data_IF_856827537590
#
_entry.id   IF_856827537590
#
_cell.length_a   1.000
_cell.length_b   1.000
_cell.length_c   1.000
_cell.angle_alpha   90.00
_cell.angle_beta   90.00
_cell.angle_gamma   90.00
#
_symmetry.space_group_name_H-M   'P 1'
#
loop_
_entity.id
_entity.type
_entity.pdbx_description
1 polymer ?
#
# COMPACT_ATOMS: atom_id res chain seq x y z
N UNK A 1 -12.64 8.60 16.62
CA UNK A 1 -13.32 7.23 16.15
C UNK A 1 -14.50 6.93 16.97
N UNK A 2 -16.01 7.17 16.65
CA UNK A 2 -16.86 6.87 17.69
C UNK A 2 -17.09 5.70 18.41
N UNK A 3 -16.50 5.24 19.48
CA UNK A 3 -17.20 3.63 19.99
C UNK A 3 -18.20 3.47 19.66
N UNK A 4 -18.82 4.32 20.58
CA UNK A 4 -20.53 4.20 20.63
C UNK A 4 -21.48 4.16 19.73
N UNK A 5 -21.25 4.99 18.57
CA UNK A 5 -22.20 5.05 17.49
C UNK A 5 -21.96 3.08 16.71
N UNK A 6 -20.67 3.03 16.49
CA UNK A 6 -20.28 1.46 15.83
C UNK A 6 -21.58 0.65 17.17
N UNK A 7 -21.48 0.85 18.83
CA UNK A 7 -21.91 -0.38 19.13
C UNK A 7 -23.98 0.31 18.97
N UNK A 8 -24.38 1.46 19.40
CA UNK A 8 -25.14 2.13 19.02
C UNK A 8 -26.01 1.14 17.45
N UNK A 9 -25.20 1.41 16.65
CA UNK A 9 -25.35 1.33 14.63
C UNK A 9 -25.66 -0.84 15.01
N UNK A 10 -24.73 -0.93 15.76
CA UNK A 10 -25.12 -2.71 15.96
C UNK A 10 -26.23 -3.08 16.13
N UNK A 11 -26.80 -2.80 18.18
CA UNK A 11 -27.76 -3.07 18.41
C UNK A 11 -29.03 -2.52 17.63
N UNK A 12 -29.12 -1.33 17.40
CA UNK A 12 -30.37 -1.16 16.24
C UNK A 12 -30.29 -1.57 15.17
N UNK A 13 -29.33 -2.57 14.08
CA UNK A 13 -29.38 -3.53 13.34
C UNK A 13 -29.83 -4.90 13.93
N UNK A 14 -29.39 -5.07 14.54
CA UNK A 14 -29.73 -6.36 15.57
C UNK A 14 -31.55 -6.33 16.05
N UNK A 15 -31.65 -5.23 16.53
CA UNK A 15 -33.04 -4.74 16.64
C UNK A 15 -33.99 -4.96 15.42
N UNK A 16 -33.66 -4.01 14.64
CA UNK A 16 -34.29 -4.51 13.18
C UNK A 16 -34.44 -5.61 12.70
N UNK A 17 -33.11 -6.69 12.73
CA UNK A 17 -33.08 -7.97 12.32
C UNK A 17 -34.17 -9.02 13.09
N UNK A 18 -34.05 -8.57 14.16
CA UNK A 18 -35.14 -9.39 15.23
C UNK A 18 -36.38 -8.91 14.42
N UNK A 19 -36.58 -7.76 14.50
CA UNK A 19 -38.40 -7.61 13.78
C UNK A 19 -38.87 -7.89 12.59
N UNK A 20 -37.69 -7.95 11.62
CA UNK A 20 -37.88 -8.38 10.59
C UNK A 20 -38.30 -9.85 10.47
N UNK A 21 -37.53 -10.73 11.06
CA UNK A 21 -37.60 -12.62 11.33
C UNK A 21 -39.16 -12.21 11.67
N UNK A 22 -39.63 -11.77 12.77
CA UNK A 22 -41.31 -12.33 12.94
C UNK A 22 -42.25 -11.51 11.96
N UNK A 23 -42.33 -13.07 11.64
CA UNK A 23 -43.65 -12.96 10.78
C UNK A 23 -44.97 -12.14 10.55
N UNK A 24 -45.06 -11.66 11.82
CA UNK A 24 -46.34 -10.81 11.68
C UNK A 24 -46.30 -9.40 11.80
N UNK A 25 -44.62 -9.00 11.69
CA UNK A 25 -44.24 -7.59 11.98
C UNK A 25 -44.75 -6.80 10.62
N UNK A 26 -45.09 -5.74 10.20
CA UNK A 26 -45.55 -5.05 9.80
C UNK A 26 -43.73 -4.55 8.42
N UNK A 27 -42.93 -4.75 9.29
CA UNK A 27 -41.53 -4.28 8.67
C UNK A 27 -40.98 -5.58 7.86
N UNK A 28 -40.83 -6.69 8.92
CA UNK A 28 -41.28 -7.81 7.69
C UNK A 28 -41.93 -7.90 6.06
N UNK A 29 -43.00 -7.72 6.29
CA UNK A 29 -44.32 -7.68 5.62
C UNK A 29 -43.65 -6.49 4.45
N UNK A 30 -42.94 -5.06 4.74
CA UNK A 30 -42.72 -4.16 4.24
C UNK A 30 -41.02 -4.48 3.03
N UNK A 31 -40.88 -4.83 3.79
CA UNK A 31 -39.16 -5.31 3.23
C UNK A 31 -39.08 -6.76 2.20
N UNK A 32 -40.25 -7.24 3.11
CA UNK A 32 -40.12 -8.83 2.42
C UNK A 32 -41.24 -8.83 0.70
N UNK A 33 -41.51 -7.52 0.14
CA UNK A 33 -41.95 -7.44 -0.71
C UNK A 33 -41.13 -8.11 -2.08
N UNK A 34 -41.89 -8.76 -3.03
CA UNK A 34 -41.65 -8.82 -4.01
C UNK A 34 -40.22 -8.48 -4.97
N UNK A 35 -40.01 -6.75 -5.03
CA UNK A 35 -38.80 -6.37 -5.33
C UNK A 35 -37.81 -5.95 -4.98
N UNK A 36 -37.80 -6.09 -3.60
CA UNK A 36 -37.01 -5.90 -2.53
C UNK A 36 -36.13 -7.49 -2.51
N UNK A 37 -37.15 -8.40 -1.95
CA UNK A 37 -36.63 -10.10 -2.14
C UNK A 37 -35.68 -10.57 -3.00
N UNK A 38 -36.25 -10.11 -4.11
CA UNK A 38 -35.79 -10.63 -5.04
C UNK A 38 -34.09 -9.62 -5.88
N UNK A 39 -34.07 -8.77 -5.60
CA UNK A 39 -32.82 -8.12 -4.89
C UNK A 39 -31.90 -8.85 -4.46
N UNK A 40 -32.71 -8.99 -2.99
CA UNK A 40 -31.79 -9.60 -1.89
C UNK A 40 -31.23 -10.98 -1.73
N UNK A 41 -31.93 -12.01 -2.74
CA UNK A 41 -31.67 -13.39 -3.13
C UNK A 41 -30.65 -12.78 -3.97
N UNK A 42 -30.30 -12.01 -4.87
CA UNK A 42 -29.05 -12.00 -6.04
C UNK A 42 -27.83 -10.93 -5.04
N UNK A 43 -28.07 -10.59 -4.22
CA UNK A 43 -27.31 -9.94 -3.57
C UNK A 43 -25.29 -9.76 -3.48
N UNK A 44 -25.37 -11.48 -3.03
CA UNK A 44 -24.26 -11.36 -3.63
C UNK A 44 -23.24 -11.15 -5.60
N UNK A 45 -24.36 -11.80 -5.64
CA UNK A 45 -24.11 -11.61 -7.56
C UNK A 45 -23.69 -10.40 -7.79
N UNK A 46 -24.84 -9.75 -7.30
CA UNK A 46 -24.80 -7.85 -7.76
C UNK A 46 -23.49 -7.26 -7.27
N UNK A 47 -23.12 -7.74 -6.16
CA UNK A 47 -21.60 -7.53 -5.60
C UNK A 47 -20.58 -8.13 -6.29
N UNK A 48 -20.63 -9.35 -6.83
CA UNK A 48 -19.41 -9.30 -7.27
C UNK A 48 -19.19 -9.23 -8.93
N UNK A 49 -20.42 -8.77 -9.42
CA UNK A 49 -20.60 -8.27 -10.61
C UNK A 49 -20.57 -6.94 -11.13
N UNK A 50 -20.82 -6.00 -10.71
CA UNK A 50 -20.50 -4.53 -10.22
C UNK A 50 -19.60 -4.04 -10.58
N UNK A 51 -18.19 -4.51 -9.93
CA UNK A 51 -17.04 -4.08 -10.07
C UNK A 51 -16.55 -4.34 -11.33
N UNK A 52 -16.39 -5.63 -11.84
CA UNK A 52 -15.75 -5.84 -13.06
C UNK A 52 -16.72 -5.18 -14.40
N UNK A 53 -17.80 -5.16 -14.17
CA UNK A 53 -18.65 -4.19 -15.62
C UNK A 53 -18.51 -2.90 -15.56
N UNK A 54 -18.08 -2.42 -14.52
CA UNK A 54 -18.12 -0.56 -14.28
C UNK A 54 -16.35 -0.31 -14.68
N UNK A 55 -15.44 -1.58 -14.75
CA UNK A 55 -14.11 -1.59 -15.10
C UNK A 55 -14.15 -1.89 -16.58
N UNK A 56 -14.92 -2.66 -17.06
CA UNK A 56 -15.05 -3.13 -18.61
C UNK A 56 -15.47 -2.08 -19.22
N UNK A 57 -16.52 -1.18 -19.12
CA UNK A 57 -17.16 -0.42 -19.55
C UNK A 57 -16.12 1.69 -19.58
N UNK A 58 -15.51 1.51 -18.54
CA UNK A 58 -14.59 2.26 -18.20
C UNK A 58 -15.59 3.45 -17.77
N UNK A 59 -14.77 4.41 -16.90
CA UNK A 59 -15.27 5.77 -16.39
C UNK A 59 -15.52 6.71 -16.72
N UNK A 60 -16.73 7.62 -17.60
CA UNK A 60 -16.96 8.46 -17.74
C UNK A 60 -15.83 9.83 -17.46
N UNK A 61 -15.28 10.63 -18.73
CA UNK A 61 -14.06 11.30 -18.08
C UNK A 61 -15.05 12.62 -17.65
N UNK A 62 -15.73 13.05 -17.63
CA UNK A 62 -16.63 14.56 -17.25
C UNK A 62 -18.12 14.27 -16.59
N UNK A 63 -17.99 14.17 -15.41
CA UNK A 63 -19.35 13.64 -14.54
C UNK A 63 -20.10 12.87 -14.76
N UNK A 64 -21.31 12.49 -14.22
CA UNK A 64 -22.15 11.16 -14.42
C UNK A 64 -23.23 11.54 -15.53
N UNK A 65 -22.79 10.48 -16.55
CA UNK A 65 -23.01 9.96 -17.42
C UNK A 65 -24.46 9.01 -16.95
N UNK A 66 -26.15 9.81 -17.16
CA UNK A 66 -26.83 8.73 -16.88
C UNK A 66 -27.23 7.64 -17.34
N UNK A 67 -27.55 7.74 -18.50
CA UNK A 67 -27.89 6.91 -19.82
C UNK A 67 -26.87 5.21 -19.27
N UNK A 68 -25.34 5.95 -19.24
CA UNK A 68 -24.50 5.24 -19.13
C UNK A 68 -24.35 4.04 -17.91
N UNK A 69 -24.53 4.96 -16.58
CA UNK A 69 -24.93 4.25 -15.56
C UNK A 69 -26.15 3.63 -15.50
N UNK A 70 -27.21 4.12 -15.74
CA UNK A 70 -28.47 3.06 -15.97
C UNK A 70 -28.56 2.00 -16.35
N UNK A 71 -27.35 1.88 -17.67
CA UNK A 71 -27.09 0.81 -18.58
C UNK A 71 -26.11 -0.54 -17.55
N UNK A 72 -24.96 0.67 -17.03
CA UNK A 72 -24.36 -0.38 -16.34
C UNK A 72 -25.44 -0.97 -15.06
N UNK A 73 -26.08 -0.47 -14.69
CA UNK A 73 -26.83 -0.92 -13.25
C UNK A 73 -27.95 -2.11 -14.00
N UNK A 74 -28.26 -1.89 -15.03
CA UNK A 74 -29.32 -2.84 -15.81
C UNK A 74 -28.31 -3.90 -16.07
N UNK A 75 -26.93 -4.07 -16.79
CA UNK A 75 -26.21 -5.22 -16.98
C UNK A 75 -25.76 -5.78 -16.14
N UNK A 76 -25.14 -5.06 -14.93
CA UNK A 76 -25.27 -5.60 -13.45
C UNK A 76 -26.45 -6.93 -12.73
N UNK A 77 -27.49 -6.55 -13.57
CA UNK A 77 -28.82 -7.26 -12.87
C UNK A 77 -29.11 -8.43 -13.59
N UNK A 78 -28.49 -7.77 -14.92
CA UNK A 78 -28.97 -9.07 -15.57
C UNK A 78 -27.78 -10.37 -15.52
N UNK A 79 -26.55 -10.01 -15.43
CA UNK A 79 -25.48 -11.01 -15.01
C UNK A 79 -25.14 -11.43 -13.71
N UNK A 80 -25.79 -10.47 -12.91
CA UNK A 80 -26.43 -11.01 -11.47
C UNK A 80 -27.47 -12.34 -11.46
N UNK A 81 -28.64 -11.61 -12.09
CA UNK A 81 -29.57 -12.76 -12.53
C UNK A 81 -29.30 -14.57 -12.98
N UNK A 82 -28.00 -13.97 -13.92
CA UNK A 82 -27.60 -15.47 -14.74
C UNK A 82 -26.81 -16.05 -13.68
N UNK A 83 -25.73 -14.98 -13.40
CA UNK A 83 -25.22 -15.71 -11.97
C UNK A 83 -25.69 -16.35 -10.98
N UNK A 84 -27.03 -16.04 -10.01
CA UNK A 84 -27.63 -16.28 -9.64
C UNK A 84 -28.40 -18.04 -10.00
N UNK A 85 -28.69 -17.59 -10.90
CA UNK A 85 -29.96 -18.93 -11.90
C UNK A 85 -28.72 -20.06 -11.86
N UNK A 86 -27.47 -19.95 -12.76
CA UNK A 86 -26.63 -20.88 -13.38
C UNK A 86 -25.28 -20.94 -12.77
N UNK A 87 -25.45 -20.57 -11.28
CA UNK A 87 -23.97 -20.98 -10.86
C UNK A 87 -24.61 -20.95 -9.20
N UNK A 88 -24.82 -20.33 -8.40
CA UNK A 88 -25.44 -19.73 -7.15
C UNK A 88 -26.73 -20.84 -7.31
N UNK A 89 -27.68 -20.66 -7.26
CA UNK A 89 -28.74 -21.83 -7.26
C UNK A 89 -28.34 -23.33 -6.97
N UNK A 90 -27.42 -23.41 -8.47
CA UNK A 90 -26.98 -25.42 -8.23
C UNK A 90 -26.03 -25.60 -7.64
N UNK A 91 -25.18 -24.55 -6.83
CA UNK A 91 -24.48 -24.60 -5.93
C UNK A 91 -24.94 -24.59 -4.38
N UNK A 92 -25.69 -23.31 -4.49
CA UNK A 92 -26.42 -24.16 -3.06
C UNK A 92 -27.67 -25.13 -2.64
N UNK A 93 -27.98 -25.41 -3.62
CA UNK A 93 -29.23 -26.85 -4.15
C UNK A 93 -27.76 -27.79 -3.80
N UNK A 94 -26.53 -27.93 -3.75
CA UNK A 94 -25.79 -29.11 -3.32
C UNK A 94 -24.89 -29.87 -4.32
N UNK A 95 -25.09 -29.01 -5.94
CA UNK A 95 -24.64 -30.18 -6.66
C UNK A 95 -23.55 -29.95 -6.66
N UNK A 96 -22.48 -29.31 -5.98
CA UNK A 96 -20.93 -29.75 -5.54
C UNK A 96 -20.69 -30.43 -4.25
N UNK A 97 -21.58 -30.48 -3.76
CA UNK A 97 -21.30 -32.40 -2.78
C UNK A 97 -22.05 -33.21 -3.31
N UNK A 98 -22.86 -33.14 -4.14
CA UNK A 98 -23.28 -34.42 -5.31
C UNK A 98 -21.84 -34.75 -6.36
N UNK A 99 -21.29 -33.52 -6.79
CA UNK A 99 -19.87 -33.66 -7.99
C UNK A 99 -18.99 -34.17 -7.21
N UNK A 100 -18.49 -33.90 -5.50
CA UNK A 100 -17.87 -34.28 -4.71
C UNK A 100 -17.90 -35.89 -4.16
N UNK A 101 -19.49 -35.92 -3.85
CA UNK A 101 -19.34 -37.46 -3.59
C UNK A 101 -19.35 -38.20 -4.95
N UNK A 102 -19.93 -37.74 -5.78
CA UNK A 102 -19.22 -38.84 -7.12
C UNK A 102 -17.89 -39.02 -7.23
N UNK A 103 -17.02 -37.75 -7.20
CA UNK A 103 -15.75 -37.85 -7.45
C UNK A 103 -15.06 -38.27 -6.52
N UNK A 104 -15.67 -38.59 -5.30
CA UNK A 104 -15.27 -39.31 -4.37
C UNK A 104 -15.03 -41.03 -4.48
N UNK A 105 -16.20 -41.14 -4.87
CA UNK A 105 -16.97 -42.69 -5.56
C UNK A 105 -16.32 -43.10 -6.55
N UNK A 106 -15.63 -42.46 -7.62
CA UNK A 106 -14.87 -42.67 -8.95
C UNK A 106 -13.51 -42.77 -8.87
N UNK A 107 -13.44 -44.13 -7.69
CA UNK A 107 -11.64 -44.64 -7.96
C UNK A 107 -12.18 -45.90 -8.06
N UNK A 108 -13.17 -46.54 -8.35
CA UNK A 108 -13.22 -47.97 -9.01
C UNK A 108 -14.22 -47.71 -10.65
N UNK A 109 -13.64 -47.76 -11.28
CA UNK A 109 -13.62 -48.33 -12.72
C UNK A 109 -13.09 -47.45 -13.64
N UNK A 110 -12.09 -46.97 -14.10
CA UNK A 110 -11.13 -46.80 -15.13
C UNK A 110 -11.64 -46.77 -16.77
N UNK A 111 -12.44 -48.06 -16.54
CA UNK A 111 -12.71 -47.99 -17.91
C UNK A 111 -13.99 -47.40 -19.03
N UNK A 112 -15.25 -46.91 -18.45
CA UNK A 112 -15.90 -46.42 -19.11
C UNK A 112 -16.20 -44.96 -19.55
N UNK A 113 -15.08 -44.46 -19.07
CA UNK A 113 -14.85 -42.49 -19.04
C UNK A 113 -14.61 -42.13 -20.43
N UNK A 114 -14.44 -42.90 -21.49
CA UNK A 114 -14.07 -42.35 -23.08
C UNK A 114 -15.70 -41.81 -23.84
N UNK A 115 -16.54 -41.80 -23.13
CA UNK A 115 -18.03 -41.28 -23.91
C UNK A 115 -18.86 -40.20 -23.49
N UNK A 116 -18.40 -39.72 -22.08
CA UNK A 116 -19.27 -39.01 -21.56
C UNK A 116 -18.87 -37.76 -21.37
N UNK A 117 -17.57 -37.24 -22.11
CA UNK A 117 -16.92 -35.94 -21.85
C UNK A 117 -17.02 -35.12 -22.81
N UNK A 118 -18.30 -35.42 -23.79
CA UNK A 118 -18.57 -34.33 -24.91
C UNK A 118 -19.62 -33.46 -24.91
N UNK A 119 -20.24 -33.36 -23.68
CA UNK A 119 -20.90 -32.30 -23.42
C UNK A 119 -21.49 -31.76 -22.29
N UNK A 120 -20.61 -31.60 -21.46
CA UNK A 120 -20.31 -30.88 -20.41
C UNK A 120 -19.48 -30.31 -19.80
N UNK A 121 -18.57 -30.16 -20.33
CA UNK A 121 -16.68 -29.27 -20.44
C UNK A 121 -17.07 -28.11 -20.70
N UNK A 122 -17.85 -27.41 -21.39
CA UNK A 122 -18.15 -25.83 -22.16
C UNK A 122 -17.94 -25.28 -20.77
N UNK A 123 -19.16 -25.47 -19.88
CA UNK A 123 -19.47 -24.06 -18.77
C UNK A 123 -18.41 -23.65 -18.07
N UNK A 124 -17.30 -25.03 -17.24
CA UNK A 124 -16.40 -24.71 -16.17
C UNK A 124 -15.00 -24.58 -17.21
N UNK A 125 -14.66 -24.99 -18.31
CA UNK A 125 -14.10 -23.84 -19.33
C UNK A 125 -14.30 -23.11 -19.74
N UNK A 126 -15.35 -21.94 -19.78
CA UNK A 126 -15.83 -21.20 -20.07
C UNK A 126 -15.25 -19.67 -18.81
N UNK A 127 -15.76 -20.84 -17.87
CA UNK A 127 -15.94 -19.77 -16.83
C UNK A 127 -14.17 -19.11 -16.40
N UNK A 128 -13.67 -20.63 -16.04
CA UNK A 128 -11.89 -20.59 -16.08
C UNK A 128 -11.16 -19.90 -17.26
N UNK A 129 -11.52 -19.83 -18.52
CA UNK A 129 -11.47 -19.10 -19.44
C UNK A 129 -11.38 -17.22 -19.08
N UNK A 130 -13.06 -17.13 -18.77
CA UNK A 130 -13.25 -16.11 -18.15
C UNK A 130 -12.78 -15.00 -17.26
N UNK A 131 -12.09 -15.96 -16.39
CA UNK A 131 -11.15 -15.20 -14.85
C UNK A 131 -9.96 -15.15 -15.71
N UNK A 132 -9.60 -16.16 -16.36
CA UNK A 132 -7.92 -16.29 -17.03
C UNK A 132 -7.98 -14.95 -17.98
N UNK A 133 -9.08 -14.87 -18.83
CA UNK A 133 -9.03 -13.55 -19.93
C UNK A 133 -9.29 -11.86 -18.90
N UNK A 134 -9.89 -12.23 -17.91
CA UNK A 134 -10.14 -11.32 -16.45
C UNK A 134 -8.41 -10.78 -16.20
N UNK A 135 -7.61 -11.72 -15.94
CA UNK A 135 -6.50 -11.55 -15.40
C UNK A 135 -5.35 -11.32 -16.51
N UNK A 136 -5.78 -11.42 -18.15
CA UNK A 136 -4.79 -11.09 -19.46
C UNK A 136 -5.32 -9.86 -19.92
N UNK A 137 -6.79 -9.39 -19.54
CA UNK A 137 -6.71 -7.69 -19.68
C UNK A 137 -5.74 -6.49 -19.40
N UNK A 138 -4.81 -6.65 -18.41
CA UNK A 138 -4.25 -5.70 -17.95
C UNK A 138 -2.91 -5.78 -18.96
N UNK A 139 -2.92 -4.60 -19.78
CA UNK A 139 -1.29 -4.35 -20.92
C UNK A 139 0.14 -5.17 -20.81
N UNK A 140 0.07 -6.68 -20.71
CA UNK A 140 1.43 -6.79 -20.98
C UNK A 140 1.96 -6.19 -22.39
N UNK A 141 2.06 -4.91 -22.55
CA UNK A 141 3.26 -4.36 -23.11
C UNK A 141 4.37 -5.06 -23.77
N UNK A 142 4.24 -5.87 -24.68
CA UNK A 142 5.73 -6.63 -24.85
C UNK A 142 5.56 -6.81 -26.62
N UNK A 143 6.97 -6.81 -27.29
CA UNK A 143 7.27 -6.74 -28.76
C UNK A 143 7.40 -4.98 -29.26
N UNK A 144 8.50 -4.64 -29.54
CA UNK A 144 10.08 -4.91 -29.87
C UNK A 144 10.71 -4.07 -30.98
N UNK A 145 11.99 -4.60 -31.08
CA UNK A 145 13.40 -4.89 -30.94
C UNK A 145 14.12 -4.55 -31.21
N UNK A 146 15.65 -5.22 -30.96
CA UNK A 146 17.04 -5.01 -31.37
C UNK A 146 17.97 -3.73 -31.24
N UNK A 147 18.80 -3.64 -30.38
CA UNK A 147 20.04 -4.47 -31.14
C UNK A 147 20.63 -4.77 -29.87
N UNK A 148 22.04 -5.64 -29.47
CA UNK A 148 22.67 -6.06 -28.68
C UNK A 148 24.16 -5.16 -28.59
N UNK A 149 24.76 -4.17 -27.80
CA UNK A 149 25.32 -3.45 -28.28
C UNK A 149 26.75 -4.15 -26.86
N UNK A 150 27.85 -5.06 -27.12
CA UNK A 150 28.61 -5.25 -26.72
C UNK A 150 28.88 -3.95 -25.27
N UNK A 151 29.01 -4.80 -24.52
CA UNK A 151 30.10 -4.52 -23.13
C UNK A 151 31.87 -4.25 -23.44
N UNK A 152 31.62 -2.86 -23.01
CA UNK A 152 33.06 -2.46 -23.17
C UNK A 152 33.19 -1.39 -21.78
N UNK A 153 34.03 -2.20 -21.19
CA UNK A 153 35.38 -1.71 -20.62
C UNK A 153 35.05 -0.61 -19.68
N UNK A 154 35.20 -1.00 -17.86
CA UNK A 154 36.29 -0.04 -17.02
C UNK A 154 37.56 -0.32 -18.12
N UNK A 155 38.29 1.10 -17.16
CA UNK A 155 39.23 0.74 -16.10
C UNK A 155 39.24 3.01 -15.56
N UNK A 156 40.31 3.02 -14.41
CA UNK A 156 41.24 1.86 -13.71
C UNK A 156 40.93 2.57 -12.29
N UNK A 157 41.28 1.83 -10.97
CA UNK A 157 41.83 2.50 -9.74
C UNK A 157 42.79 3.39 -9.72
N UNK A 158 42.56 4.82 -8.97
CA UNK A 158 43.76 5.48 -8.69
C UNK A 158 44.31 5.29 -7.61
N UNK A 159 45.14 4.48 -7.42
CA UNK A 159 46.33 4.40 -6.30
C UNK A 159 46.39 6.39 -5.56
N UNK A 160 46.37 5.78 -4.26
CA UNK A 160 47.29 7.19 -3.69
C UNK A 160 49.08 7.56 -3.99
N UNK A 161 49.22 8.75 -3.45
CA UNK A 161 50.26 8.53 -2.77
C UNK A 161 50.22 9.17 -1.21
N UNK A 162 51.42 8.86 -0.92
CA UNK A 162 51.85 8.66 0.77
C UNK A 162 52.03 9.71 1.76
N UNK A 163 52.25 9.24 3.09
CA UNK A 163 52.49 9.94 4.15
C UNK A 163 53.24 11.06 3.96
N UNK A 164 52.93 12.65 5.11
CA UNK A 164 53.20 13.47 5.60
C UNK A 164 53.32 12.83 6.89
N UNK A 165 54.04 12.60 7.82
CA UNK A 165 54.12 13.08 9.61
C UNK A 165 53.56 13.79 10.02
N UNK A 166 53.38 14.27 11.24
CA UNK A 166 53.14 15.49 11.78
C UNK A 166 52.34 14.98 13.25
N UNK A 167 53.30 15.57 14.61
CA UNK A 167 52.88 14.83 15.67
C UNK A 167 52.22 14.99 16.38
N UNK A 168 52.05 14.13 17.55
CA UNK A 168 50.99 13.84 18.51
C UNK A 168 50.84 15.13 19.52
N UNK A 169 49.36 15.40 18.79
CA UNK A 169 47.75 15.98 19.79
C UNK A 169 47.90 15.06 20.60
N UNK A 170 47.88 15.52 21.87
CA UNK A 170 47.03 14.63 22.79
C UNK A 170 45.54 14.60 23.22
N UNK A 171 45.48 13.20 21.97
CA UNK A 171 44.11 13.22 22.27
C UNK A 171 43.64 12.46 23.58
N UNK A 172 43.25 13.00 24.69
CA UNK A 172 42.28 12.53 25.46
C UNK A 172 41.64 10.98 25.01
N UNK A 173 41.56 10.08 25.29
CA UNK A 173 40.85 9.04 24.84
C UNK A 173 39.50 9.15 25.91
N UNK A 174 38.43 9.59 24.93
CA UNK A 174 37.49 9.48 25.44
C UNK A 174 36.90 7.89 24.68
N UNK A 175 36.40 7.26 26.32
CA UNK A 175 35.81 5.92 26.28
C UNK A 175 34.78 6.02 24.91
N UNK A 176 34.66 4.74 24.22
CA UNK A 176 33.67 4.72 23.28
C UNK A 176 31.99 4.64 23.64
N UNK A 177 31.30 5.62 23.47
CA UNK A 177 30.01 6.09 24.83
C UNK A 177 29.13 4.87 23.55
N UNK A 178 28.92 3.76 24.49
CA UNK A 178 27.83 3.04 24.05
C UNK A 178 26.81 3.89 22.90
N UNK A 179 26.53 3.16 21.67
CA UNK A 179 25.58 3.44 20.87
C UNK A 179 24.24 4.28 21.44
N UNK A 180 23.57 6.04 21.28
CA UNK A 180 22.58 5.99 21.76
C UNK A 180 21.43 5.24 21.16
N UNK A 181 20.41 4.18 22.34
CA UNK A 181 19.58 3.89 22.27
C UNK A 181 18.26 4.26 21.91
N UNK A 182 18.06 5.94 22.25
CA UNK A 182 17.08 6.85 22.44
C UNK A 182 17.11 8.00 21.62
N UNK A 183 16.07 8.69 21.22
CA UNK A 183 15.92 9.41 19.98
C UNK A 183 16.15 10.69 21.05
N UNK A 184 15.82 12.01 20.46
CA UNK A 184 15.53 13.03 21.36
C UNK A 184 14.23 13.35 20.90
N UNK A 185 13.87 12.83 20.12
CA UNK A 185 12.18 13.27 19.09
C UNK A 185 10.97 12.44 20.71
N UNK A 186 10.41 13.46 21.00
CA UNK A 186 9.23 13.40 21.94
C UNK A 186 7.65 13.29 20.88
N UNK A 187 7.61 14.04 20.11
CA UNK A 187 6.47 13.39 19.20
C UNK A 187 6.66 13.54 18.02
N UNK A 188 5.89 12.63 17.03
CA UNK A 188 6.50 12.56 15.88
C UNK A 188 5.08 12.32 15.04
N UNK A 189 5.41 13.19 13.56
CA UNK A 189 4.52 13.02 12.45
C UNK A 189 5.19 12.09 12.05
N UNK A 190 4.63 10.86 11.62
CA UNK A 190 4.95 10.39 10.55
C UNK A 190 4.05 10.47 9.13
N UNK A 191 4.56 11.14 8.56
CA UNK A 191 3.81 10.98 6.93
C UNK A 191 4.40 9.99 6.06
N UNK A 192 3.43 8.88 5.59
CA UNK A 192 3.93 7.51 4.81
C UNK A 192 2.99 7.63 3.54
N UNK A 193 3.48 7.10 2.47
CA UNK A 193 2.77 6.25 0.88
C UNK A 193 2.04 5.26 1.55
N UNK A 194 1.56 4.70 0.44
CA UNK A 194 1.58 3.28 0.39
C UNK A 194 2.43 2.04 1.10
N UNK A 195 3.83 2.30 0.72
CA UNK A 195 4.37 1.83 1.46
C UNK A 195 5.30 1.59 3.07
N UNK A 196 4.14 2.38 3.66
CA UNK A 196 3.50 2.52 4.77
C UNK A 196 2.89 1.75 5.82
N UNK A 197 1.67 1.29 4.72
CA UNK A 197 0.57 1.18 5.31
C UNK A 197 0.28 -0.29 6.19
N UNK A 198 1.49 -0.98 5.84
CA UNK A 198 1.17 -2.34 6.28
C UNK A 198 2.05 -2.45 8.01
N UNK A 199 2.69 -1.12 8.15
CA UNK A 199 3.52 -0.60 9.23
C UNK A 199 2.61 -0.36 10.51
N UNK A 200 0.98 0.04 10.30
CA UNK A 200 0.17 0.62 11.20
C UNK A 200 -1.38 -0.75 11.35
N UNK A 201 -1.12 -1.89 9.94
CA UNK A 201 -2.19 -2.66 10.02
C UNK A 201 -2.41 -4.45 10.71
N UNK A 202 -2.80 -4.56 11.31
CA UNK A 202 -3.32 -5.74 12.12
C UNK A 202 -3.27 -6.85 11.13
N UNK A 203 -3.61 -6.61 10.09
CA UNK A 203 -3.21 -7.64 8.46
C UNK A 203 -2.35 -7.86 8.52
N UNK A 204 -1.24 -7.09 8.23
CA UNK A 204 0.12 -6.82 7.60
C UNK A 204 1.03 -7.61 9.47
N UNK A 205 0.63 -7.08 10.29
CA UNK A 205 1.27 -7.31 11.24
C UNK A 205 0.76 -7.50 12.55
N UNK A 206 0.38 -8.50 12.98
CA UNK A 206 -0.64 -9.33 14.22
C UNK A 206 -0.35 -8.88 15.13
N UNK A 207 1.12 -9.00 15.90
CA UNK A 207 1.73 -8.41 17.37
C UNK A 207 1.46 -6.46 16.97
N UNK A 208 0.97 -6.27 18.06
CA UNK A 208 1.22 -4.63 18.07
C UNK A 208 2.43 -3.92 18.48
N UNK A 209 3.16 -5.05 19.38
CA UNK A 209 4.36 -4.54 19.38
C UNK A 209 5.54 -4.59 18.51
N UNK A 210 5.29 -4.53 17.44
CA UNK A 210 5.76 -4.97 16.47
C UNK A 210 5.85 -3.74 15.65
N UNK A 211 4.55 -3.06 15.25
CA UNK A 211 3.72 -2.20 14.80
C UNK A 211 4.17 -0.70 14.97
N UNK A 212 4.32 0.45 14.03
CA UNK A 212 5.27 1.33 13.99
C UNK A 212 5.29 2.18 15.05
N UNK A 213 4.15 2.47 15.74
CA UNK A 213 3.91 3.06 16.77
C UNK A 213 4.66 2.65 18.35
N UNK A 214 4.58 1.25 18.61
CA UNK A 214 5.45 0.67 19.42
C UNK A 214 6.80 0.51 19.45
N UNK A 215 7.14 0.30 17.86
CA UNK A 215 8.98 0.85 17.52
C UNK A 215 9.38 1.65 17.78
N UNK A 216 8.42 3.13 17.44
CA UNK A 216 8.89 4.40 17.92
C UNK A 216 8.79 4.54 19.15
N UNK A 217 7.71 3.89 20.19
CA UNK A 217 7.74 4.15 21.63
C UNK A 217 8.77 3.60 22.42
N UNK A 218 9.78 2.19 21.54
CA UNK A 218 10.98 1.46 22.36
C UNK A 218 11.92 2.67 22.27
N UNK A 219 11.86 3.57 21.07
CA UNK A 219 13.39 4.29 21.22
C UNK A 219 13.12 5.79 21.70
N UNK A 220 11.47 5.69 22.50
CA UNK A 220 11.71 6.89 23.56
C UNK A 220 10.52 7.95 22.96
N UNK A 221 9.60 7.73 21.49
CA UNK A 221 8.93 8.83 21.62
C UNK A 221 7.41 8.20 22.37
N UNK A 222 6.57 9.41 22.64
CA UNK A 222 5.93 9.69 23.33
C UNK A 222 4.25 9.33 22.56
N UNK A 223 3.94 10.38 21.65
CA UNK A 223 3.07 10.40 21.18
C UNK A 223 3.09 10.36 19.41
N UNK A 224 2.78 9.52 18.61
CA UNK A 224 3.07 9.59 17.51
C UNK A 224 1.42 9.62 16.79
N UNK A 225 1.57 10.76 15.41
CA UNK A 225 0.62 10.94 14.49
C UNK A 225 0.73 10.24 12.72
N UNK A 226 0.18 8.44 13.17
CA UNK A 226 0.30 8.08 11.95
C UNK A 226 -0.12 8.84 10.77
N UNK A 227 0.24 9.85 9.62
CA UNK A 227 -0.77 10.12 8.75
C UNK A 227 -0.12 8.97 7.82
N UNK A 228 -1.18 8.27 7.46
CA UNK A 228 -0.87 7.34 6.27
C UNK A 228 -1.80 6.39 5.49
N UNK A 229 -1.64 7.15 3.70
CA UNK A 229 -2.38 6.97 3.05
C UNK A 229 -2.03 6.23 1.64
N UNK A 230 -2.43 5.05 1.31
CA UNK A 230 -1.86 4.33 -0.33
C UNK A 230 -1.06 5.54 -1.47
N UNK A 231 -2.21 6.24 -1.91
CA UNK A 231 -1.77 6.93 -3.45
C UNK A 231 -1.18 8.59 -2.80
N UNK A 232 -0.33 8.44 -1.72
CA UNK A 232 0.07 9.93 -0.47
C UNK A 232 1.07 10.42 -1.84
N UNK A 233 1.00 11.50 -2.04
CA UNK A 233 2.83 12.31 -2.53
C UNK A 233 2.45 13.27 -1.81
N UNK A 234 3.42 14.10 -2.04
CA UNK A 234 3.49 15.50 -1.67
C UNK A 234 2.54 16.89 -2.28
N UNK A 235 2.16 16.51 -3.20
CA UNK A 235 1.38 17.86 -4.23
C UNK A 235 0.49 17.47 -4.92
N UNK A 236 -0.26 16.20 -4.87
CA UNK A 236 -1.45 15.59 -5.62
C UNK A 236 -2.27 14.72 -4.59
N UNK A 237 -3.47 15.37 -4.39
CA UNK A 237 -4.65 14.12 -4.24
C UNK A 237 -5.08 13.17 -4.94
N UNK A 238 -5.30 12.55 -4.14
CA UNK A 238 -6.09 11.44 -4.78
C UNK A 238 -6.99 11.14 -4.00
N UNK A 239 -8.23 10.88 -4.71
CA UNK A 239 -9.52 10.46 -4.27
C UNK A 239 -10.29 10.96 -2.84
N UNK A 240 -10.25 12.49 -2.81
CA UNK A 240 -10.35 13.24 -2.06
C UNK A 240 -9.60 13.41 -0.83
N UNK A 241 -8.91 12.40 -0.36
CA UNK A 241 -7.76 12.45 0.82
C UNK A 241 -6.69 13.53 0.48
N UNK A 242 -6.13 14.09 1.56
CA UNK A 242 -5.11 15.35 1.36
C UNK A 242 -3.98 14.97 1.31
N UNK A 243 -3.06 15.50 0.37
CA UNK A 243 -1.27 15.17 0.01
C UNK A 243 -1.24 15.55 1.57
N UNK A 244 0.60 15.40 1.21
CA UNK A 244 1.30 15.44 2.33
C UNK A 244 1.57 17.01 2.66
N UNK A 245 1.59 18.23 1.75
CA UNK A 245 1.58 19.29 2.03
C UNK A 245 0.93 19.86 3.06
N UNK A 246 -0.77 19.09 2.84
CA UNK A 246 -1.66 19.85 3.42
C UNK A 246 -1.93 19.07 4.75
N UNK A 247 -1.48 18.07 4.97
CA UNK A 247 -1.15 17.29 5.92
C UNK A 247 -0.08 17.91 6.77
N UNK A 248 0.87 18.00 6.37
CA UNK A 248 2.08 18.61 7.67
C UNK A 248 1.30 20.34 7.48
N UNK A 249 0.65 20.97 6.63
CA UNK A 249 0.05 22.35 7.06
C UNK A 249 -0.56 22.41 8.35
N UNK A 250 -1.89 21.28 8.47
CA UNK A 250 -2.48 20.74 9.11
C UNK A 250 -2.23 20.52 10.64
N UNK A 251 -1.25 20.00 10.66
CA UNK A 251 -0.51 19.92 12.13
C UNK A 251 0.15 20.72 12.65
N UNK A 252 0.90 21.72 11.98
CA UNK A 252 1.19 23.04 12.00
C UNK A 252 0.27 23.81 12.31
N UNK A 253 -0.62 24.05 12.03
CA UNK A 253 -1.91 24.89 12.54
C UNK A 253 -2.16 24.87 13.44
N UNK A 254 -2.45 23.31 13.77
CA UNK A 254 -2.99 22.68 14.99
C UNK A 254 -1.85 23.05 16.10
N UNK A 255 -0.98 23.50 15.90
CA UNK A 255 0.21 23.99 16.84
C UNK A 255 1.38 22.51 16.95
N UNK A 256 1.29 22.14 16.34
CA UNK A 256 2.46 20.89 16.15
C UNK A 256 3.99 21.13 16.33
N UNK A 257 4.59 21.05 17.58
CA UNK A 257 6.24 20.76 17.40
C UNK A 257 6.40 19.76 17.65
N UNK A 258 7.37 19.08 17.07
CA UNK A 258 8.45 18.03 17.37
C UNK A 258 9.14 17.71 16.06
N UNK A 259 9.40 15.66 16.06
CA UNK A 259 9.89 15.48 14.58
C UNK A 259 8.64 15.46 13.54
N UNK A 260 9.48 14.98 12.24
CA UNK A 260 8.84 14.70 11.05
C UNK A 260 9.64 13.18 10.62
N UNK A 261 8.86 12.38 10.49
CA UNK A 261 9.40 11.37 9.93
C UNK A 261 8.70 11.24 7.98
N UNK A 262 9.37 11.19 7.21
CA UNK A 262 8.71 11.74 5.76
C UNK A 262 8.98 10.28 5.28
N UNK A 263 8.15 9.36 4.84
CA UNK A 263 8.44 7.90 4.00
C UNK A 263 7.53 7.86 3.10
N UNK A 264 7.63 9.31 2.12
CA UNK A 264 6.87 9.44 1.01
C UNK A 264 8.57 9.50 -0.57
N UNK A 265 7.90 9.24 -1.75
CA UNK A 265 8.64 9.16 -2.54
C UNK A 265 8.36 8.49 -4.08
N UNK A 266 7.77 7.69 -3.30
CA UNK A 266 7.30 6.19 -4.78
C UNK A 266 6.14 7.03 -5.19
N UNK A 267 5.38 7.73 -4.66
CA UNK A 267 4.17 8.70 -5.41
C UNK A 267 4.33 9.81 -6.20
N UNK A 268 5.56 10.33 -5.82
CA UNK A 268 6.23 11.34 -6.44
C UNK A 268 6.94 11.25 -7.25
N UNK A 269 7.59 10.18 -7.86
CA UNK A 269 8.47 9.80 -8.67
C UNK A 269 7.25 9.73 -9.86
N UNK A 270 6.25 8.99 -10.00
CA UNK A 270 5.41 8.96 -10.98
C UNK A 270 4.69 10.35 -11.39
N UNK A 271 4.50 10.83 -10.28
CA UNK A 271 3.46 12.33 -10.48
C UNK A 271 4.37 13.37 -11.02
N UNK A 272 5.67 12.99 -10.92
CA UNK A 272 6.61 13.97 -11.69
C UNK A 272 7.01 13.86 -13.00
N UNK A 273 6.57 12.64 -13.51
CA UNK A 273 6.93 12.63 -14.80
C UNK A 273 5.84 12.82 -15.72
N UNK A 274 4.80 13.42 -15.54
CA UNK A 274 3.41 14.50 -15.75
C UNK A 274 3.37 15.49 -15.47
N UNK A 275 3.95 16.18 -14.28
CA UNK A 275 3.44 17.21 -13.74
C UNK A 275 4.83 18.23 -13.85
N UNK A 276 4.04 19.61 -14.10
CA UNK A 276 5.73 20.29 -14.37
C UNK A 276 6.37 20.76 -13.16
N UNK A 277 5.43 20.12 -11.71
CA UNK A 277 6.44 19.85 -10.34
C UNK A 277 7.49 18.62 -10.31
N UNK A 278 8.79 19.71 -10.65
CA UNK A 278 9.86 18.45 -10.39
C UNK A 278 10.34 17.81 -9.03
N UNK A 279 10.99 16.89 -8.91
CA UNK A 279 11.32 16.21 -7.48
C UNK A 279 12.00 16.91 -6.40
N UNK A 280 13.00 17.88 -6.73
CA UNK A 280 13.84 18.94 -6.02
C UNK A 280 12.97 20.32 -5.41
N UNK A 281 11.69 20.83 -6.33
CA UNK A 281 10.79 21.78 -6.32
C UNK A 281 10.02 21.07 -4.98
N UNK A 282 9.51 19.78 -4.71
CA UNK A 282 8.65 19.21 -4.13
C UNK A 282 9.37 18.82 -2.26
N UNK A 283 10.51 18.10 -2.39
CA UNK A 283 11.55 18.47 -1.67
C UNK A 283 11.76 19.86 -0.29
N UNK A 284 11.86 20.60 -1.51
CA UNK A 284 11.71 21.82 -0.60
C UNK A 284 10.44 22.28 -0.28
N UNK A 285 9.83 21.91 -1.06
CA UNK A 285 8.57 22.93 -0.74
C UNK A 285 7.79 22.37 0.69
N UNK A 286 8.08 20.56 1.03
CA UNK A 286 7.65 20.03 2.55
C UNK A 286 8.70 20.57 3.00
N UNK A 287 10.23 20.61 3.25
CA UNK A 287 11.14 21.31 3.85
C UNK A 287 10.44 22.86 4.23
N UNK A 288 9.99 23.42 3.32
CA UNK A 288 10.20 24.86 3.65
C UNK A 288 8.36 25.29 4.44
N UNK A 289 7.58 24.04 4.60
CA UNK A 289 6.24 24.00 5.14
C UNK A 289 6.61 23.58 6.56
N UNK A 290 7.75 22.18 7.28
CA UNK A 290 8.10 22.31 8.24
C UNK A 290 8.93 23.22 9.06
N UNK A 291 9.13 23.77 7.92
CA UNK A 291 10.93 25.13 8.39
C UNK A 291 12.07 23.97 9.24
N UNK A 292 12.17 24.95 10.60
CA UNK A 292 13.12 24.32 11.31
C UNK A 292 13.21 23.14 12.08
N UNK A 293 12.29 22.51 12.48
CA UNK A 293 11.69 21.09 13.14
C UNK A 293 12.51 20.21 12.27
N UNK A 294 12.97 19.28 13.42
CA UNK A 294 13.64 18.02 12.56
C UNK A 294 12.61 16.70 11.29
N UNK A 295 13.71 16.44 10.66
CA UNK A 295 12.96 15.12 9.73
C UNK A 295 14.10 14.75 9.11
N UNK A 296 13.33 13.57 9.41
CA UNK A 296 13.83 12.10 8.97
C UNK A 296 13.07 11.60 7.96
N UNK A 297 13.70 12.29 6.50
CA UNK A 297 13.21 11.14 5.40
C UNK A 297 13.63 9.65 4.67
N UNK A 298 12.65 8.43 4.57
CA UNK A 298 13.22 7.59 4.49
C UNK A 298 12.87 7.49 3.06
N UNK A 299 14.12 7.30 2.35
CA UNK A 299 14.75 6.92 1.31
C UNK A 299 13.57 5.66 0.50
N UNK A 300 13.52 5.50 -0.41
CA UNK A 300 12.69 4.75 -1.16
C UNK A 300 13.47 3.29 -2.56
N UNK A 301 12.96 2.87 -2.54
CA UNK A 301 13.34 1.45 -3.50
C UNK A 301 12.25 0.81 -3.87
N UNK A 302 11.92 0.50 -5.31
CA UNK A 302 10.96 -0.56 -5.99
C UNK A 302 12.15 -1.82 -6.58
N UNK A 303 11.52 -3.00 -6.40
CA UNK A 303 12.09 -3.91 -7.24
C UNK A 303 11.66 -4.03 -8.94
N UNK A 304 11.01 -3.10 -9.48
CA UNK A 304 10.82 -2.83 -11.22
C UNK A 304 11.90 -2.23 -11.75
N UNK A 305 11.96 -2.98 -12.94
CA UNK A 305 13.12 -2.98 -14.06
C UNK A 305 12.54 -1.45 -14.86
N UNK A 306 11.40 -1.38 -15.23
CA UNK A 306 10.71 -0.28 -15.73
C UNK A 306 9.33 0.04 -15.11
N UNK A 307 9.01 1.27 -16.01
CA UNK A 307 7.82 1.86 -15.76
C UNK A 307 8.12 3.19 -14.61
N UNK A 308 6.80 3.74 -14.37
CA UNK A 308 7.13 5.38 -13.56
C UNK A 308 7.64 5.27 -12.35
N UNK A 309 7.12 4.09 -11.48
CA UNK A 309 7.58 2.58 -9.81
C UNK A 309 9.44 2.29 -9.93
N UNK A 310 9.96 2.28 -11.58
CA UNK A 310 11.19 1.47 -11.46
C UNK A 310 12.07 2.21 -10.52
N UNK A 311 13.03 0.63 -10.35
CA UNK A 311 13.96 1.21 -9.14
C UNK A 311 15.13 2.72 -9.47
N UNK A 312 15.07 2.55 -11.23
CA UNK A 312 15.86 3.92 -11.79
C UNK A 312 15.53 5.16 -11.48
N UNK A 313 14.11 5.03 -10.76
CA UNK A 313 12.86 6.49 -10.84
C UNK A 313 13.14 6.73 -9.09
N UNK A 314 13.36 5.05 -8.67
CA UNK A 314 13.43 5.41 -6.99
C UNK A 314 15.03 6.10 -6.93
N UNK A 315 15.85 5.98 -7.62
CA UNK A 315 17.30 6.36 -7.34
C UNK A 315 17.59 7.68 -7.88
N UNK A 316 16.56 8.41 -8.71
CA UNK A 316 16.51 10.22 -8.96
C UNK A 316 15.52 10.68 -7.89
N UNK A 317 14.94 9.92 -7.01
CA UNK A 317 14.29 10.12 -5.74
C UNK A 317 15.16 10.31 -5.17
N UNK A 318 15.70 9.57 -4.41
CA UNK A 318 16.88 9.11 -3.70
C UNK A 318 18.01 10.62 -3.91
N UNK A 319 18.30 10.63 -5.21
CA UNK A 319 19.52 11.58 -5.35
C UNK A 319 18.99 12.91 -5.08
N UNK A 320 17.84 12.99 -5.22
CA UNK A 320 16.91 14.71 -5.20
C UNK A 320 16.66 14.75 -3.75
N UNK A 321 17.20 14.01 -2.69
CA UNK A 321 17.05 14.03 -1.13
C UNK A 321 18.57 14.49 -0.78
N UNK A 322 19.57 13.67 -1.26
CA UNK A 322 20.94 13.65 -1.40
C UNK A 322 21.49 15.19 -1.79
N UNK A 323 21.16 15.35 -2.71
CA UNK A 323 21.40 16.84 -3.00
C UNK A 323 20.66 18.24 -2.31
N UNK A 324 19.39 17.90 -1.90
CA UNK A 324 18.78 18.87 -0.79
C UNK A 324 18.89 18.79 0.57
N UNK A 325 19.77 17.67 1.23
CA UNK A 325 20.02 17.43 2.71
C UNK A 325 20.79 18.57 2.96
N UNK A 326 21.92 18.97 2.30
CA UNK A 326 23.60 19.93 2.81
C UNK A 326 22.65 21.50 2.79
N UNK A 327 21.43 21.89 2.06
CA UNK A 327 20.68 22.37 2.03
C UNK A 327 20.00 22.46 3.19
N UNK A 328 18.88 22.17 3.90
CA UNK A 328 18.33 21.29 5.37
C UNK A 328 19.11 21.26 6.37
N UNK A 329 19.64 21.93 7.65
CA UNK A 329 20.06 21.73 8.38
C UNK A 329 19.54 20.79 9.44
N UNK A 330 18.46 20.52 9.18
CA UNK A 330 17.10 19.86 10.45
C UNK A 330 16.64 18.46 9.66
N UNK A 331 16.89 18.38 8.38
CA UNK A 331 16.94 17.57 7.78
C UNK A 331 18.01 16.07 7.62
N UNK A 332 17.37 14.68 7.65
CA UNK A 332 18.11 13.82 7.91
C UNK A 332 17.91 12.78 7.14
N UNK A 333 18.67 11.92 6.11
CA UNK A 333 17.91 10.87 5.03
C UNK A 333 18.46 9.17 6.00
N UNK A 334 17.18 8.18 6.07
CA UNK A 334 17.30 7.09 6.15
C UNK A 334 17.59 6.12 5.03
N UNK A 335 18.79 5.58 4.98
CA UNK A 335 19.01 4.64 4.12
C UNK A 335 18.04 3.35 4.11
N UNK A 336 16.86 3.24 3.91
CA UNK A 336 16.08 2.26 3.56
C UNK A 336 15.91 1.48 2.33
N UNK A 337 16.84 1.85 1.21
CA UNK A 337 17.32 1.16 0.20
C UNK A 337 17.99 0.33 -0.01
N UNK A 338 19.33 0.77 0.97
CA UNK A 338 20.79 -0.09 1.10
C UNK A 338 20.22 -1.22 2.24
N UNK A 339 19.03 -1.11 3.21
CA UNK A 339 18.46 -2.05 3.90
C UNK A 339 17.86 -3.11 3.93
N UNK A 340 16.56 -2.95 2.89
CA UNK A 340 15.76 -3.31 2.04
C UNK A 340 15.95 -4.89 1.38
N UNK A 341 15.36 -6.02 1.55
CA UNK A 341 15.69 -7.00 1.31
C UNK A 341 14.85 -8.12 -0.14
N UNK A 342 15.04 -7.69 -0.80
CA UNK A 342 14.19 -8.42 -1.89
C UNK A 342 13.12 -9.58 -1.50
N UNK A 343 13.61 -10.08 -0.75
CA UNK A 343 12.84 -11.02 -0.38
C UNK A 343 11.51 -10.92 0.51
N UNK A 344 11.73 -9.22 1.08
CA UNK A 344 10.32 -8.64 1.66
C UNK A 344 9.51 -7.77 1.14
N UNK A 345 9.73 -8.09 -0.76
CA UNK A 345 8.39 -8.03 -1.57
C UNK A 345 7.90 -8.32 -1.92
N UNK A 346 6.29 -8.10 -2.19
CA UNK A 346 5.48 -8.70 -2.67
C UNK A 346 5.40 -8.88 -4.09
N UNK A 347 4.50 -9.98 -4.83
CA UNK A 347 4.98 -10.17 -6.34
C UNK A 347 5.04 -8.36 -7.17
N UNK A 348 4.62 -7.27 -6.49
CA UNK A 348 4.68 -6.11 -6.89
C UNK A 348 5.53 -5.76 -7.34
N UNK A 349 6.90 -5.82 -6.31
CA UNK A 349 7.72 -5.17 -6.17
C UNK A 349 7.84 -3.57 -5.62
N UNK A 350 6.98 -3.57 -5.23
CA UNK A 350 7.05 -2.14 -4.34
C UNK A 350 6.49 -2.38 -2.62
N UNK A 351 5.26 -3.29 -2.46
CA UNK A 351 4.91 -2.84 -1.20
C UNK A 351 5.71 -4.79 -0.96
N UNK A 352 5.32 -4.59 0.63
CA UNK A 352 6.02 -5.93 1.38
C UNK A 352 5.04 -6.64 2.18
N UNK A 353 5.82 -8.09 2.21
CA UNK A 353 5.12 -8.86 3.16
C UNK A 353 5.03 -8.77 4.58
N UNK A 354 4.92 -9.23 5.64
CA UNK A 354 4.90 -8.97 7.32
C UNK A 354 5.96 -8.97 7.58
N UNK A 355 7.76 -9.49 6.84
CA UNK A 355 8.52 -9.32 7.82
C UNK A 355 9.18 -8.38 7.10
N UNK A 356 9.03 -7.88 6.11
CA UNK A 356 9.53 -6.54 5.41
C UNK A 356 8.31 -5.20 6.49
N UNK A 357 7.25 -5.49 6.20
CA UNK A 357 6.43 -4.04 7.45
C UNK A 357 6.92 -4.17 8.33
N UNK A 358 7.58 -5.36 9.59
CA UNK A 358 7.62 -5.53 10.62
C UNK A 358 9.75 -4.79 10.99
N UNK A 359 10.54 -5.37 9.30
CA UNK A 359 11.61 -5.11 9.68
C UNK A 359 11.79 -3.15 9.50
N UNK A 360 10.64 -3.06 8.56
CA UNK A 360 10.79 -1.31 8.49
C UNK A 360 10.13 -0.71 9.25
N UNK A 361 9.25 -1.10 10.47
CA UNK A 361 9.10 -0.30 11.36
C UNK A 361 9.99 -0.19 12.14
N UNK A 362 10.44 -1.26 12.86
CA UNK A 362 11.60 -1.22 13.40
C UNK A 362 13.01 -0.55 13.18
N UNK A 363 13.57 -0.35 11.94
CA UNK A 363 14.27 0.33 11.54
C UNK A 363 14.55 1.50 11.01
N UNK A 364 13.20 2.33 10.42
CA UNK A 364 12.76 3.49 10.69
C UNK A 364 13.07 3.76 11.94
N UNK A 365 12.61 3.41 13.21
CA UNK A 365 12.89 3.79 14.84
C UNK A 365 13.76 4.04 15.32
N UNK A 366 14.86 2.98 14.76
CA UNK A 366 16.87 2.82 15.14
C UNK A 366 17.30 3.74 13.89
N UNK A 367 16.37 4.15 12.89
CA UNK A 367 17.45 5.25 12.12
C UNK A 367 17.59 6.51 13.15
N UNK A 368 15.88 6.89 13.25
CA UNK A 368 15.28 8.12 14.23
C UNK A 368 16.61 8.27 15.08
N UNK A 369 16.83 7.38 15.89
CA UNK A 369 18.16 7.36 16.89
C UNK A 369 19.24 7.88 16.47
N UNK A 370 19.71 7.22 15.48
CA UNK A 370 20.78 8.02 14.18
C UNK A 370 20.87 9.47 14.08
N UNK A 371 19.77 9.62 13.54
CA UNK A 371 19.22 11.38 12.90
C UNK A 371 19.44 11.96 14.15
N UNK A 372 18.86 11.84 14.82
CA UNK A 372 18.35 12.46 16.53
C UNK A 372 18.60 12.24 17.51
N UNK A 373 20.10 11.82 18.02
CA UNK A 373 20.32 11.38 19.54
C UNK A 373 19.74 11.79 20.49
N UNK A 374 19.35 11.71 21.52
CA UNK A 374 19.19 12.04 22.78
C UNK A 374 19.98 12.75 23.78
N UNK A 375 21.24 12.29 23.33
CA UNK A 375 21.93 12.41 24.86
C UNK A 375 23.50 13.26 23.46
N UNK A 376 23.34 13.58 22.28
CA UNK A 376 24.40 14.29 21.37
C UNK A 376 23.40 14.78 20.25
N UNK A 377 23.96 15.83 19.45
CA UNK A 377 23.53 16.81 18.60
C UNK A 377 23.31 15.66 17.55
N UNK A 378 22.23 16.36 16.56
CA UNK A 378 21.94 15.70 15.55
C UNK A 378 22.95 15.11 14.77
N UNK A 379 23.03 14.21 13.78
CA UNK A 379 24.08 13.31 13.40
C UNK A 379 24.62 14.32 11.98
N UNK A 380 25.97 14.29 12.00
CA UNK A 380 26.63 15.66 11.32
C UNK A 380 26.63 15.16 9.83
N UNK A 381 25.91 13.75 9.40
CA UNK A 381 26.54 12.87 8.14
C UNK A 381 24.45 13.07 7.87
N UNK A 382 24.57 13.85 6.10
CA UNK A 382 23.27 13.91 5.92
C UNK A 382 22.37 12.02 5.73
N UNK A 383 22.69 11.19 5.30
CA UNK A 383 22.63 9.71 5.54
C UNK A 383 22.86 9.08 6.27
N UNK A 384 21.92 8.72 7.26
CA UNK A 384 21.95 7.81 8.52
C UNK A 384 21.76 6.07 8.04
N UNK A 385 22.16 4.94 8.86
CA UNK A 385 22.02 4.11 8.65
C UNK A 385 22.00 3.03 9.66
#
# INVERSE_FOLDING_TARGET
IYPTGFIALSLATAAMVAAVVNPSSVLGLSLGCRPLRWIGVRSYGIYLWQWPIVVLWGRPHNGVNWPQAALQVATTLVVASLSWRYVEEPIRGGALGRLWRRARAGVGNLGARRRTLALSGGTLGAVLIAVIALAGVLPVASEGSNTPQKISSLPPKLSGPRLASDPASVRRSRRPLAPPTRTSCRSVVYIGDSTSEGEISSDYIPNPRQRLQAQLADVGVRTTYPEISGARSIVETFEGFPNAATVAQQHLAQGFHGCWILALGTNDVDNAETSPIGLSWRIAHMMAIIGHQPVMWVDVLTLLSSGPYSEAQMQKWNQALLAACPRHRSMRIYDWAAHAKRKWFIPDGIHYYSPGYVARAHDIARGLVKAFPKAEPASASCVVR
#
